data_IF_336523925324
#
_entry.id   IF_336523925324
#
_cell.length_a   1.000
_cell.length_b   1.000
_cell.length_c   1.000
_cell.angle_alpha   90.00
_cell.angle_beta   90.00
_cell.angle_gamma   90.00
#
_symmetry.space_group_name_H-M   'P 1'
#
loop_
_entity.id
_entity.type
_entity.pdbx_description
1 polymer ?
#
# COMPACT_ATOMS: atom_id res chain seq x y z
N UNK A 1 -25.02 16.62 12.76
CA UNK A 1 -25.44 18.13 12.90
C UNK A 1 -25.19 18.78 12.26
N UNK A 2 -25.17 20.10 12.32
CA UNK A 2 -24.36 21.08 11.41
C UNK A 2 -22.97 21.46 12.73
N UNK A 3 -23.18 21.01 14.30
CA UNK A 3 -22.45 21.54 14.82
C UNK A 3 -20.93 20.30 14.29
N UNK A 4 -21.51 19.19 14.16
CA UNK A 4 -19.99 18.37 13.71
C UNK A 4 -19.47 18.53 12.28
N UNK A 5 -20.59 19.18 11.34
CA UNK A 5 -20.11 19.65 9.63
C UNK A 5 -19.04 20.58 10.23
N UNK A 6 -19.19 21.47 11.13
CA UNK A 6 -18.29 22.61 11.76
C UNK A 6 -16.92 21.95 12.09
N UNK A 7 -17.42 21.24 13.27
CA UNK A 7 -16.18 20.32 14.03
C UNK A 7 -14.88 19.80 12.78
N UNK A 8 -15.86 18.86 11.62
CA UNK A 8 -14.83 17.91 10.53
C UNK A 8 -14.34 19.22 9.66
N UNK A 9 -14.79 20.29 9.36
CA UNK A 9 -14.08 21.44 8.88
C UNK A 9 -13.64 21.77 9.58
N UNK A 10 -13.17 21.97 10.42
CA UNK A 10 -11.87 23.23 11.22
C UNK A 10 -10.94 21.45 11.08
N UNK A 11 -11.01 20.15 11.40
CA UNK A 11 -10.23 19.03 11.81
C UNK A 11 -9.62 18.88 10.49
N UNK A 12 -10.36 19.89 9.49
CA UNK A 12 -9.84 19.56 7.99
C UNK A 12 -8.88 20.23 7.90
N UNK A 13 -8.26 21.39 8.34
CA UNK A 13 -7.11 22.35 8.32
C UNK A 13 -5.98 21.87 8.29
N UNK A 14 -5.35 21.67 7.46
CA UNK A 14 -3.85 21.61 7.46
C UNK A 14 -2.98 21.74 8.30
N UNK A 15 -2.79 20.61 9.27
CA UNK A 15 -1.68 20.75 10.16
C UNK A 15 -0.06 20.11 9.77
N UNK A 16 0.82 20.11 10.31
CA UNK A 16 1.77 19.34 10.99
C UNK A 16 2.24 18.11 10.57
N UNK A 17 1.59 17.87 11.36
CA UNK A 17 0.81 16.39 11.55
C UNK A 17 -0.42 15.94 10.94
N UNK A 18 -0.13 14.95 10.20
CA UNK A 18 -0.99 13.33 9.64
C UNK A 18 -2.42 14.11 10.15
N UNK A 19 -3.31 13.48 9.22
CA UNK A 19 -4.86 13.57 10.18
C UNK A 19 -4.85 11.98 10.89
N UNK A 20 -5.36 11.97 12.24
CA UNK A 20 -5.46 10.48 12.91
C UNK A 20 -6.23 9.65 12.02
N UNK A 21 -5.66 8.42 11.33
CA UNK A 21 -5.85 6.94 11.08
C UNK A 21 -6.91 6.71 11.53
N UNK A 22 -8.26 6.32 11.27
CA UNK A 22 -9.13 5.25 11.34
C UNK A 22 -9.55 4.51 10.86
N UNK A 23 -8.48 3.44 11.12
CA UNK A 23 -8.49 1.77 10.22
C UNK A 23 -9.75 1.07 10.42
N UNK A 24 -10.29 1.24 9.57
CA UNK A 24 -11.78 0.10 9.34
C UNK A 24 -11.63 -0.59 7.84
N UNK A 25 -12.81 -1.72 7.76
CA UNK A 25 -12.96 -2.89 6.11
C UNK A 25 -13.68 -1.31 5.68
N UNK A 26 -14.13 -0.60 5.97
CA UNK A 26 -15.08 0.49 4.81
C UNK A 26 -14.53 1.12 5.05
N UNK A 27 -13.73 2.28 5.79
CA UNK A 27 -12.93 3.53 5.58
C UNK A 27 -11.10 3.23 4.67
N UNK A 28 -10.81 1.73 4.94
CA UNK A 28 -9.67 1.49 4.38
C UNK A 28 -9.67 0.97 2.87
N UNK A 29 -11.15 0.25 3.02
CA UNK A 29 -11.39 -0.88 1.67
C UNK A 29 -11.13 -0.30 0.36
N UNK A 30 -11.46 1.57 -0.06
CA UNK A 30 -11.11 2.22 -1.45
C UNK A 30 -10.33 3.16 -0.87
N UNK A 31 -9.32 3.33 -0.01
CA UNK A 31 -8.82 4.27 0.51
C UNK A 31 -7.26 5.24 -0.81
N UNK A 32 -7.72 6.02 -1.46
CA UNK A 32 -6.44 6.14 -2.23
C UNK A 32 -4.69 6.65 -0.83
N UNK A 33 -4.86 6.64 -0.03
CA UNK A 33 -3.57 6.92 0.30
C UNK A 33 -2.62 5.79 1.08
N UNK A 34 -3.23 4.76 1.04
CA UNK A 34 -2.80 3.66 1.41
C UNK A 34 -1.17 3.66 1.70
N UNK A 35 -0.43 3.95 0.05
CA UNK A 35 1.13 3.79 -0.38
C UNK A 35 1.43 5.02 1.25
N UNK A 36 1.20 5.51 2.10
CA UNK A 36 1.74 6.50 2.49
C UNK A 36 1.11 6.35 3.80
N UNK A 37 0.30 5.55 4.15
CA UNK A 37 -0.56 5.46 5.31
C UNK A 37 0.31 4.18 6.58
N UNK A 38 0.67 4.77 7.43
CA UNK A 38 1.25 3.67 7.79
C UNK A 38 0.15 2.57 9.39
N UNK A 39 -0.27 3.39 9.59
CA UNK A 39 -1.66 3.23 10.61
C UNK A 39 -2.54 2.18 9.95
N UNK A 40 -2.58 1.94 8.42
CA UNK A 40 -3.58 1.29 7.30
C UNK A 40 -2.66 -0.47 8.00
N UNK A 41 -1.35 0.00 7.66
CA UNK A 41 -0.84 -1.35 7.89
C UNK A 41 -0.16 -2.17 9.06
N UNK A 42 -0.22 -1.42 10.27
CA UNK A 42 -0.15 -1.77 11.16
C UNK A 42 -1.73 -2.11 12.37
N UNK A 43 -2.67 -1.49 11.33
CA UNK A 43 -3.91 -2.33 11.73
C UNK A 43 -4.03 -3.69 11.25
N UNK A 44 -3.43 -4.16 10.23
CA UNK A 44 -3.53 -5.19 9.52
C UNK A 44 -2.60 -6.20 10.40
N UNK A 45 -1.31 -5.79 10.90
CA UNK A 45 -0.66 -6.19 11.93
C UNK A 45 -1.19 -7.35 13.32
N UNK A 46 -1.69 -6.05 13.75
CA UNK A 46 -2.98 -6.31 14.68
C UNK A 46 -4.15 -7.04 14.60
N UNK A 47 -4.31 -7.53 13.51
CA UNK A 47 -5.88 -8.14 13.05
C UNK A 47 -7.32 -7.33 13.00
N UNK A 48 -6.96 -6.25 13.62
CA UNK A 48 -7.98 -4.78 13.35
C UNK A 48 -8.55 -4.84 12.13
N UNK A 49 -8.10 -5.18 10.87
CA UNK A 49 -8.68 -5.42 9.21
C UNK A 49 -8.23 -6.57 8.81
N UNK A 50 -9.02 -7.22 8.33
CA UNK A 50 -9.21 -8.61 7.43
C UNK A 50 -7.97 -8.39 6.53
N UNK A 51 -7.59 -9.57 6.34
CA UNK A 51 -6.63 -9.46 5.02
C UNK A 51 -6.92 -9.26 3.86
N UNK A 52 -8.39 -9.54 3.42
CA UNK A 52 -8.67 -9.45 2.88
C UNK A 52 -9.25 -10.82 1.59
N UNK A 53 -10.23 -10.83 0.86
CA UNK A 53 -10.51 -12.19 0.06
C UNK A 53 -9.55 -12.20 -0.91
N UNK A 54 -10.67 -11.69 -2.43
CA UNK A 54 -9.97 -12.22 -3.60
C UNK A 54 -9.19 -11.05 -4.07
N UNK A 55 -9.58 -9.34 -3.45
CA UNK A 55 -8.85 -8.39 -3.95
C UNK A 55 -8.25 -7.97 -2.76
N UNK A 56 -6.56 -7.37 -2.64
CA UNK A 56 -5.64 -7.05 -1.10
C UNK A 56 -5.15 -6.42 -1.78
N UNK A 57 -4.61 -5.12 -0.73
CA UNK A 57 -3.42 -4.53 -0.38
C UNK A 57 -2.09 -5.38 -0.01
N UNK A 58 -0.94 -4.91 -0.42
CA UNK A 58 0.17 -5.63 0.33
C UNK A 58 1.45 -4.28 0.28
N UNK A 59 2.31 -4.24 1.14
CA UNK A 59 3.58 -3.83 0.85
C UNK A 59 4.65 -5.05 1.20
N UNK A 60 5.02 -4.78 -0.05
CA UNK A 60 6.36 -5.79 -0.77
C UNK A 60 7.77 -5.09 -0.94
N UNK A 61 8.43 -6.22 -0.77
CA UNK A 61 9.85 -5.86 -1.75
C UNK A 61 9.85 -6.98 -3.14
N UNK A 62 10.33 -6.20 -4.25
CA UNK A 62 10.79 -6.85 -5.54
C UNK A 62 12.24 -7.85 -4.86
N UNK A 63 12.00 -8.94 -4.81
CA UNK A 63 13.18 -10.19 -5.03
C UNK A 63 13.89 -10.37 -6.54
N UNK A 64 12.61 -10.83 -7.75
CA UNK A 64 12.60 -10.24 -8.75
C UNK A 64 11.91 -10.12 -9.06
N UNK A 65 12.15 -9.42 -10.48
CA UNK A 65 11.23 -8.93 -11.51
C UNK A 65 11.89 -9.08 -13.35
N UNK A 66 11.05 -9.63 -14.00
CA UNK A 66 11.09 -9.86 -15.33
C UNK A 66 10.50 -8.60 -16.33
N UNK A 67 11.28 -7.66 -16.93
CA UNK A 67 10.05 -6.62 -17.46
C UNK A 67 9.42 -6.56 -18.99
N UNK A 68 10.57 -8.23 -19.13
CA UNK A 68 9.65 -8.11 -21.00
C UNK A 68 8.21 -9.34 -20.14
N UNK A 69 8.39 -10.45 -19.20
CA UNK A 69 7.19 -11.67 -19.26
C UNK A 69 6.35 -10.76 -18.38
N UNK A 70 6.57 -9.63 -17.52
CA UNK A 70 5.60 -9.03 -15.89
C UNK A 70 5.82 -10.17 -14.85
N UNK A 71 6.80 -11.10 -15.10
CA UNK A 71 6.61 -12.01 -13.95
C UNK A 71 7.67 -11.46 -12.79
N UNK A 72 7.22 -11.53 -11.76
CA UNK A 72 7.50 -10.85 -10.00
C UNK A 72 8.03 -12.30 -8.92
N UNK A 73 8.52 -11.69 -8.66
CA UNK A 73 8.64 -12.58 -6.88
C UNK A 73 8.73 -11.44 -5.82
N UNK A 74 7.77 -11.47 -5.44
CA UNK A 74 7.41 -10.64 -4.13
C UNK A 74 7.97 -10.91 -2.39
N UNK A 75 8.41 -10.26 -2.41
CA UNK A 75 8.71 -10.62 -0.40
C UNK A 75 7.36 -9.56 0.01
N UNK A 76 6.88 -10.27 1.35
CA UNK A 76 5.58 -9.75 2.12
C UNK A 76 6.65 -8.80 2.80
N UNK A 77 6.40 -7.34 3.14
CA UNK A 77 7.50 -6.52 4.20
C UNK A 77 6.11 -6.30 5.54
N UNK A 78 6.10 -7.33 6.24
CA UNK A 78 4.94 -6.85 7.98
C UNK A 78 5.71 -5.73 8.58
N UNK A 79 4.84 -4.87 9.03
CA UNK A 79 5.23 -3.77 10.06
C UNK A 79 5.81 -4.13 11.28
N UNK A 80 6.85 -2.80 12.14
CA UNK A 80 7.02 -3.52 13.21
C UNK A 80 6.83 -2.21 14.03
N UNK A 81 6.74 -1.59 13.51
CA UNK A 81 6.36 -0.03 14.02
C UNK A 81 4.64 0.30 13.72
N UNK A 82 4.91 1.89 13.86
CA UNK A 82 3.53 2.51 13.63
C UNK A 82 3.54 3.95 12.82
N UNK A 83 5.04 4.22 12.56
CA UNK A 83 5.77 5.10 11.66
C UNK A 83 5.94 4.70 9.95
N UNK A 84 5.65 3.49 9.67
CA UNK A 84 5.75 2.50 8.23
C UNK A 84 7.16 1.72 8.74
N UNK A 85 7.76 1.50 9.52
CA UNK A 85 8.94 0.66 9.44
C UNK A 85 8.40 -0.94 9.37
N UNK A 86 9.30 -1.34 8.37
CA UNK A 86 9.11 -2.66 7.67
C UNK A 86 10.09 -3.54 8.41
N UNK A 87 9.60 -4.73 8.96
CA UNK A 87 10.54 -6.24 8.37
C UNK A 87 10.90 -6.57 7.13
N UNK A 88 11.61 -7.68 7.08
CA UNK A 88 11.81 -9.13 6.24
C UNK A 88 11.05 -9.97 6.59
N UNK A 89 10.39 -10.68 5.47
CA UNK A 89 9.63 -12.18 5.98
C UNK A 89 10.05 -13.38 5.03
N UNK A 90 9.48 -14.55 5.42
CA UNK A 90 9.83 -15.67 4.66
C UNK A 90 8.72 -15.74 4.00
N UNK A 91 7.72 -15.11 3.82
CA UNK A 91 6.41 -15.07 2.72
C UNK A 91 6.68 -14.47 1.66
N UNK A 92 6.73 -15.03 1.03
CA UNK A 92 6.93 -14.98 -0.82
C UNK A 92 5.89 -15.16 -1.46
N UNK A 93 5.75 -14.67 -2.66
CA UNK A 93 4.46 -14.97 -3.60
C UNK A 93 5.22 -14.54 -4.98
N UNK A 94 4.68 -15.75 -5.77
CA UNK A 94 4.65 -15.12 -6.95
C UNK A 94 3.69 -14.36 -8.05
N UNK A 95 4.06 -12.97 -8.93
CA UNK A 95 3.34 -12.26 -9.30
C UNK A 95 2.83 -11.90 -10.73
N UNK A 96 1.99 -11.58 -11.43
CA UNK A 96 2.21 -11.56 -12.80
C UNK A 96 1.10 -10.49 -13.29
N UNK A 97 2.29 -8.78 -13.84
CA UNK A 97 1.71 -7.51 -14.00
C UNK A 97 1.57 -7.91 -15.26
N UNK A 98 0.70 -7.26 -15.83
CA UNK A 98 0.02 -6.55 -17.23
C UNK A 98 -0.34 -5.01 -16.88
N UNK A 99 -0.07 -4.88 -18.71
CA UNK A 99 -0.82 -3.34 -18.85
C UNK A 99 -0.26 -2.27 -17.64
N UNK A 100 -1.48 -1.46 -17.24
CA UNK A 100 -0.72 -0.30 -16.51
C UNK A 100 0.15 -0.75 -15.46
N UNK A 101 -0.17 -1.59 -14.50
CA UNK A 101 0.62 -2.14 -14.05
C UNK A 101 2.26 -2.78 -13.92
N UNK A 102 1.93 -3.44 -14.81
CA UNK A 102 3.57 -3.53 -15.38
C UNK A 102 4.31 -2.64 -15.77
N UNK A 103 3.76 -1.27 -16.43
CA UNK A 103 4.11 -0.13 -16.56
C UNK A 103 4.62 0.93 -15.55
N UNK A 104 3.69 0.62 -14.18
CA UNK A 104 4.25 1.88 -13.33
C UNK A 104 5.36 0.85 -12.85
N UNK A 105 5.66 -0.63 -12.88
CA UNK A 105 6.15 -1.02 -12.49
C UNK A 105 7.94 -1.12 -12.93
N UNK A 106 7.64 -0.89 -14.26
CA UNK A 106 8.83 -0.55 -15.35
C UNK A 106 9.58 0.82 -14.52
N UNK A 107 8.69 1.63 -14.64
CA UNK A 107 8.98 3.05 -14.18
C UNK A 107 9.81 3.34 -13.11
N UNK A 108 8.98 2.51 -12.02
CA UNK A 108 9.75 2.43 -10.74
C UNK A 108 10.77 1.99 -10.82
N UNK A 109 11.04 0.83 -11.14
CA UNK A 109 12.63 -0.19 -11.74
C UNK A 109 13.74 0.78 -12.27
N UNK A 110 13.14 1.55 -13.32
CA UNK A 110 14.04 2.27 -14.37
C UNK A 110 14.15 3.53 -13.28
N UNK A 111 13.46 3.71 -12.63
CA UNK A 111 13.90 5.03 -11.83
C UNK A 111 14.92 4.73 -10.58
N UNK A 112 15.24 3.68 -10.52
CA UNK A 112 16.45 3.13 -9.54
C UNK A 112 15.86 2.83 -7.89
N UNK A 113 14.70 3.16 -7.62
CA UNK A 113 13.78 2.30 -6.71
C UNK A 113 13.98 0.97 -5.99
N UNK A 114 14.49 0.68 -4.95
CA UNK A 114 14.64 -0.16 -4.42
C UNK A 114 14.45 -0.50 -3.21
N UNK A 115 13.88 0.35 -2.89
CA UNK A 115 12.90 0.06 -1.33
C UNK A 115 11.39 -0.34 -1.46
N UNK A 116 10.45 -0.29 0.04
CA UNK A 116 9.50 -0.91 -0.03
C UNK A 116 8.38 -0.51 -0.72
N UNK A 117 7.78 -1.38 -1.38
CA UNK A 117 6.55 -1.12 -2.86
C UNK A 117 5.30 -1.50 -2.50
N UNK A 118 4.05 -0.61 -2.97
CA UNK A 118 2.82 -0.73 -2.14
C UNK A 118 2.29 -1.01 -3.62
N UNK A 119 1.43 -2.60 -3.19
CA UNK A 119 0.93 -3.09 -4.39
C UNK A 119 -0.68 -2.55 -3.76
N UNK A 120 -1.69 -1.74 -4.49
CA UNK A 120 -2.84 -1.59 -4.49
C UNK A 120 -3.99 -2.84 -5.55
N UNK A 121 -4.66 -3.18 -4.73
CA UNK A 121 -6.30 -4.30 -5.66
C UNK A 121 -5.79 -5.21 -6.17
N UNK A 122 -5.04 -5.92 -5.44
CA UNK A 122 -4.24 -6.78 -6.21
C UNK A 122 -5.18 -8.03 -6.25
N UNK A 123 -5.00 -8.56 -7.46
CA UNK A 123 -6.39 -10.44 -6.89
C UNK A 123 -5.45 -11.82 -6.61
N UNK A 124 -5.79 -12.05 -5.85
CA UNK A 124 -5.30 -13.59 -5.71
C UNK A 124 -5.85 -14.69 -6.28
N UNK A 125 -4.95 -15.35 -6.98
CA UNK A 125 -5.65 -16.55 -7.51
C UNK A 125 -4.87 -18.21 -6.82
N UNK A 126 -5.29 -18.78 -6.08
CA UNK A 126 -3.93 -19.58 -5.43
C UNK A 126 -2.72 -18.98 -5.25
N UNK A 127 -2.06 -19.59 -5.13
CA UNK A 127 -0.45 -19.33 -5.11
C UNK A 127 -0.33 -17.82 -5.58
N UNK A 128 -0.58 -17.49 -6.84
CA UNK A 128 -0.19 -16.38 -7.53
C UNK A 128 -1.49 -15.35 -7.51
N UNK A 129 -0.06 -13.73 -7.31
CA UNK A 129 -1.37 -12.04 -7.48
C UNK A 129 -0.64 -12.16 -9.18
N UNK A 130 -1.97 -11.74 -9.22
CA UNK A 130 -2.37 -10.76 -10.69
C UNK A 130 -2.29 -9.59 -10.62
N UNK A 131 -1.90 -8.33 -11.34
CA UNK A 131 -2.01 -6.88 -11.22
C UNK A 131 -2.46 -6.21 -13.26
N UNK A 132 -3.16 -5.81 -12.86
CA UNK A 132 -3.20 -5.33 -14.18
C UNK A 132 -4.07 -4.01 -14.25
N UNK A 133 -4.63 -3.12 -14.78
CA UNK A 133 -5.06 -2.42 -15.29
C UNK A 133 -5.69 -1.57 -14.11
N UNK A 134 -6.39 -1.89 -12.88
CA UNK A 134 -6.91 -1.42 -12.14
C UNK A 134 -5.95 -1.44 -10.63
N UNK A 135 -4.77 -2.11 -10.63
CA UNK A 135 -3.77 -1.68 -9.99
C UNK A 135 -2.77 -0.84 -9.76
N UNK A 136 -2.63 -0.82 -8.25
CA UNK A 136 -1.45 0.38 -8.23
C UNK A 136 -0.42 -0.03 -7.64
N UNK A 137 0.82 0.31 -8.51
CA UNK A 137 2.41 -0.24 -8.12
C UNK A 137 2.94 1.12 -7.77
N UNK A 138 3.37 1.38 -6.48
CA UNK A 138 3.71 2.81 -5.78
C UNK A 138 5.05 2.26 -4.72
N UNK A 139 5.75 3.58 -4.66
CA UNK A 139 6.32 3.11 -3.80
C UNK A 139 5.84 3.36 -1.91
N UNK A 140 6.49 2.05 -1.13
CA UNK A 140 5.50 2.47 0.25
C UNK A 140 6.38 4.04 1.01
N UNK A 141 5.62 5.02 1.11
CA UNK A 141 7.09 6.21 1.62
C UNK A 141 5.38 7.08 2.12
N UNK A 142 6.06 6.33 3.68
CA UNK A 142 4.87 6.58 4.94
C UNK A 142 5.13 7.98 5.06
N UNK A 143 3.94 9.16 5.07
CA UNK A 143 3.87 10.38 5.68
C UNK A 143 3.25 10.17 6.97
N UNK A 144 4.62 11.22 7.93
CA UNK A 144 4.84 11.24 8.70
C UNK A 144 4.53 12.43 9.66
N UNK A 145 4.51 13.12 8.77
CA UNK A 145 4.66 14.97 8.04
C UNK A 145 4.37 15.49 7.31
N UNK A 146 3.39 16.71 6.97
CA UNK A 146 3.25 17.26 5.72
C UNK A 146 4.08 18.22 5.78
N UNK A 147 4.94 17.51 4.70
CA UNK A 147 6.07 18.57 3.90
C UNK A 147 5.70 19.72 2.99
N UNK A 148 5.72 21.13 3.12
CA UNK A 148 5.20 22.31 2.25
C UNK A 148 6.71 22.19 1.52
N UNK A 149 6.88 22.09 0.28
CA UNK A 149 7.67 22.45 -0.42
C UNK A 149 7.47 24.42 -0.83
#
# INVERSE_FOLDING_TARGET
GLDDAFAAWEGMRPTEKPLEGTPGDLQCGFCEWKAWCPTWWAARRDGTLSPGSMFRDEVVRAVKFDPESGAALFERMPPVGEDGELAHSDHRFGAILRDQALDQMRELMDSGYKDAIFLGSVRVDGKIVHLGDWCEVLPWTPLLKSIRE
#
